data_IF_919181574461
#
_entry.id   IF_919181574461
#
_cell.length_a   1.000
_cell.length_b   1.000
_cell.length_c   1.000
_cell.angle_alpha   90.00
_cell.angle_beta   90.00
_cell.angle_gamma   90.00
#
_symmetry.space_group_name_H-M   'P 1'
#
loop_
_entity.id
_entity.type
_entity.pdbx_description
1 polymer ?
#
# COMPACT_ATOMS: atom_id res chain seq x y z
N UNK A 1 -21.86 -0.84 0.64
CA UNK A 1 -22.57 -0.84 -0.63
C UNK A 1 -21.15 -1.55 -1.60
N UNK A 2 -21.33 -2.57 -2.54
CA UNK A 2 -20.48 -3.61 -2.97
C UNK A 2 -20.39 -2.97 -4.40
N UNK A 3 -18.59 -2.90 -4.54
CA UNK A 3 -18.24 -2.38 -6.35
C UNK A 3 -19.18 -3.01 -7.21
N UNK A 4 -19.95 -2.20 -8.22
CA UNK A 4 -20.58 -2.95 -9.05
C UNK A 4 -19.94 -2.59 -10.79
N UNK A 5 -19.75 -3.73 -11.39
CA UNK A 5 -18.97 -3.45 -12.57
C UNK A 5 -19.81 -5.00 -13.63
N UNK A 6 -20.27 -3.82 -14.59
CA UNK A 6 -21.07 -4.66 -15.29
C UNK A 6 -22.04 -5.95 -14.92
N UNK A 7 -22.93 -5.24 -14.29
CA UNK A 7 -24.02 -5.90 -13.36
C UNK A 7 -23.59 -6.81 -12.14
N UNK A 8 -22.10 -7.20 -12.16
CA UNK A 8 -21.72 -8.01 -10.80
C UNK A 8 -21.21 -7.41 -10.03
N UNK A 9 -21.90 -7.93 -8.57
CA UNK A 9 -21.18 -7.36 -7.24
C UNK A 9 -19.55 -8.04 -7.02
N UNK A 10 -18.41 -7.07 -6.44
CA UNK A 10 -17.21 -7.50 -6.43
C UNK A 10 -16.93 -6.86 -5.00
N UNK A 11 -16.43 -7.64 -4.27
CA UNK A 11 -15.48 -7.64 -2.79
C UNK A 11 -14.77 -7.07 -3.00
N UNK A 12 -14.15 -5.46 -2.58
CA UNK A 12 -13.52 -4.99 -2.87
C UNK A 12 -12.47 -3.73 -2.11
N UNK A 13 -11.42 -3.62 -2.46
CA UNK A 13 -10.38 -3.59 -1.27
C UNK A 13 -9.21 -2.23 -1.95
N UNK A 14 -9.44 -1.06 -1.19
CA UNK A 14 -8.17 -0.22 -1.07
C UNK A 14 -7.01 -0.56 -0.84
N UNK A 15 -6.09 -0.69 -1.14
CA UNK A 15 -4.23 -0.92 -0.80
C UNK A 15 -3.70 -0.26 -0.67
N UNK A 16 -4.47 0.96 -0.56
CA UNK A 16 -3.20 2.21 -0.14
C UNK A 16 -4.21 3.72 0.10
N UNK A 17 -4.25 3.70 1.49
CA UNK A 17 -5.00 5.03 1.99
C UNK A 17 -4.56 5.71 3.23
N UNK A 18 -4.32 6.40 3.45
CA UNK A 18 -3.51 7.20 4.90
C UNK A 18 -5.14 7.69 5.39
N UNK A 19 -4.24 7.49 6.78
CA UNK A 19 -4.83 8.14 7.96
C UNK A 19 -4.22 9.33 9.25
N UNK A 20 -4.57 10.02 9.96
CA UNK A 20 -4.00 10.48 10.72
C UNK A 20 -4.54 12.01 11.22
N UNK A 21 -3.66 12.89 12.06
CA UNK A 21 -3.72 14.06 12.68
C UNK A 21 -2.34 14.92 12.29
N UNK A 22 -2.91 16.05 11.55
CA UNK A 22 -1.64 16.59 11.01
C UNK A 22 -1.50 17.79 11.73
N UNK A 23 -0.57 18.68 12.63
CA UNK A 23 -0.54 19.71 13.22
C UNK A 23 -1.15 21.13 12.11
N UNK A 24 -0.26 20.85 10.93
CA UNK A 24 -0.34 21.59 9.87
C UNK A 24 -1.28 20.60 8.98
N UNK A 25 -2.06 22.08 8.01
CA UNK A 25 -3.37 21.00 6.45
C UNK A 25 -2.34 20.39 6.23
N UNK A 26 -2.87 19.24 5.20
CA UNK A 26 -2.27 18.96 4.48
C UNK A 26 -1.97 20.17 3.42
N UNK A 27 -1.23 19.90 2.26
CA UNK A 27 -1.36 20.85 0.76
C UNK A 27 -2.79 20.74 0.11
N UNK A 28 -3.81 20.00 0.44
CA UNK A 28 -5.18 20.26 0.01
C UNK A 28 -6.14 20.46 1.14
N UNK A 29 -5.73 21.16 2.24
CA UNK A 29 -6.55 21.60 3.27
C UNK A 29 -6.67 20.59 4.44
N UNK A 30 -6.56 19.18 4.47
CA UNK A 30 -7.04 18.05 5.15
C UNK A 30 -5.91 18.21 6.28
N UNK A 31 -6.23 18.42 7.56
CA UNK A 31 -5.51 18.96 9.14
C UNK A 31 -5.82 17.71 9.86
N UNK A 32 -7.04 16.73 9.34
CA UNK A 32 -7.26 15.42 9.60
C UNK A 32 -7.78 14.89 9.05
N UNK A 33 -7.95 13.08 8.96
CA UNK A 33 -8.68 12.39 8.33
C UNK A 33 -7.91 10.99 9.25
N UNK A 34 -9.62 10.83 9.73
CA UNK A 34 -9.90 9.41 10.24
C UNK A 34 -10.62 8.72 9.58
N UNK A 35 -10.95 7.24 10.44
CA UNK A 35 -11.88 6.44 10.28
C UNK A 35 -12.73 6.52 9.65
N UNK A 36 -13.75 7.69 10.51
CA UNK A 36 -15.57 7.68 10.04
C UNK A 36 -15.29 8.35 8.46
N UNK A 37 -14.22 9.58 7.89
CA UNK A 37 -14.30 10.27 6.75
C UNK A 37 -13.92 8.82 5.51
N UNK A 38 -12.94 7.79 6.27
CA UNK A 38 -12.22 6.87 5.16
C UNK A 38 -13.67 5.73 5.06
N UNK A 39 -14.07 5.98 5.83
CA UNK A 39 -15.70 4.89 5.74
C UNK A 39 -16.64 5.65 5.28
N UNK A 40 -16.89 6.59 5.15
CA UNK A 40 -18.09 6.93 4.20
C UNK A 40 -17.51 7.25 2.96
N UNK A 41 -15.81 7.46 2.81
CA UNK A 41 -15.54 7.97 1.01
C UNK A 41 -15.78 6.41 0.96
N UNK A 42 -15.49 5.36 1.27
CA UNK A 42 -15.72 3.74 1.01
C UNK A 42 -16.81 3.57 0.57
N UNK A 43 -17.79 4.08 1.26
CA UNK A 43 -19.54 4.07 0.73
C UNK A 43 -19.21 4.70 -0.58
N UNK A 44 -19.09 5.70 -0.56
CA UNK A 44 -19.48 6.79 -1.62
C UNK A 44 -18.75 6.10 -2.91
N UNK A 45 -18.02 5.17 -2.84
CA UNK A 45 -16.71 4.93 -3.86
C UNK A 45 -17.30 3.19 -3.88
N UNK A 46 -18.26 2.48 -3.24
CA UNK A 46 -18.68 1.32 -3.54
C UNK A 46 -17.80 0.21 -2.98
N UNK A 47 -16.89 0.79 -2.33
CA UNK A 47 -15.63 -0.10 -1.20
C UNK A 47 -16.18 -0.76 -0.25
N UNK A 48 -15.55 -2.05 -0.39
CA UNK A 48 -15.53 -2.46 1.34
C UNK A 48 -14.60 -2.50 2.13
N UNK A 49 -13.45 -2.23 1.95
CA UNK A 49 -12.59 -2.05 2.82
C UNK A 49 -11.48 -1.29 2.31
N UNK A 50 -10.33 -0.61 3.41
CA UNK A 50 -8.85 -0.02 2.85
C UNK A 50 -7.96 -0.35 3.69
N UNK A 51 -7.05 -0.55 3.20
CA UNK A 51 -5.71 -0.73 3.90
C UNK A 51 -5.26 0.88 3.98
N UNK A 52 -4.54 0.72 4.91
CA UNK A 52 -4.70 2.47 6.03
C UNK A 52 -3.47 2.44 6.68
N UNK A 53 -2.91 3.43 6.61
CA UNK A 53 -0.99 3.76 7.37
C UNK A 53 -1.45 5.33 7.74
N UNK A 54 -0.55 5.62 8.47
CA UNK A 54 -0.66 7.20 9.31
C UNK A 54 -0.08 7.89 7.84
N UNK A 55 -0.65 8.90 7.44
CA UNK A 55 -0.39 10.51 7.16
C UNK A 55 1.53 10.11 7.72
N UNK A 56 2.91 10.55 6.36
CA UNK A 56 3.57 11.51 6.44
C UNK A 56 3.73 12.24 6.60
N UNK A 57 4.56 12.31 7.66
CA UNK A 57 5.59 13.21 8.74
C UNK A 57 6.83 13.34 8.82
N UNK A 58 8.16 14.02 8.55
CA UNK A 58 9.44 13.45 8.73
C UNK A 58 10.19 13.55 10.00
N UNK A 59 10.58 13.14 10.19
CA UNK A 59 11.35 13.07 11.85
C UNK A 59 10.83 12.48 12.81
N UNK A 60 9.50 11.71 12.24
CA UNK A 60 8.84 11.26 13.39
C UNK A 60 9.29 9.50 13.57
N UNK A 61 9.38 8.95 14.70
CA UNK A 61 9.16 7.63 15.07
C UNK A 61 7.67 6.97 14.45
N UNK A 62 6.92 7.70 14.26
CA UNK A 62 5.20 7.08 14.10
C UNK A 62 4.49 6.35 15.36
N UNK A 63 5.13 6.35 16.33
CA UNK A 63 4.33 6.24 17.85
C UNK A 63 3.24 6.20 17.81
N UNK A 64 3.23 7.55 17.88
CA UNK A 64 1.29 8.45 18.08
C UNK A 64 0.74 7.30 16.86
N UNK A 65 1.29 8.25 15.69
CA UNK A 65 0.28 7.68 14.88
C UNK A 65 0.12 6.05 14.61
N UNK A 66 1.23 4.92 14.66
CA UNK A 66 0.10 3.91 14.74
C UNK A 66 -0.73 3.16 15.93
N UNK A 67 -0.51 4.16 17.09
CA UNK A 67 -1.24 3.87 18.37
C UNK A 67 -2.73 4.26 17.55
N UNK A 68 -2.93 5.06 16.83
CA UNK A 68 -3.99 5.68 16.01
C UNK A 68 -4.54 4.69 15.27
N UNK A 69 -3.60 4.27 14.48
CA UNK A 69 -3.95 3.08 13.33
C UNK A 69 -4.62 2.19 13.87
N UNK A 70 -4.34 1.31 15.17
CA UNK A 70 -4.67 0.48 15.87
C UNK A 70 -6.14 1.06 16.55
N UNK A 71 -6.23 1.91 16.68
CA UNK A 71 -7.64 2.45 17.40
C UNK A 71 -8.32 2.61 16.40
N UNK A 72 -8.46 2.96 15.21
CA UNK A 72 -9.13 2.83 14.17
C UNK A 72 -9.24 1.36 13.37
N UNK A 73 -8.27 0.83 13.56
CA UNK A 73 -9.09 -0.94 13.24
C UNK A 73 -9.66 -1.33 14.17
N UNK A 74 -9.74 -1.27 15.66
CA UNK A 74 -10.48 -1.84 16.26
C UNK A 74 -12.13 -0.90 16.41
N UNK A 75 -11.81 0.43 15.56
CA UNK A 75 -13.07 0.97 15.85
C UNK A 75 -13.98 0.18 14.43
N UNK A 76 -13.55 -0.07 13.57
CA UNK A 76 -13.79 -0.45 11.65
C UNK A 76 -12.98 -1.62 11.37
N UNK A 77 -13.43 -2.69 12.28
CA UNK A 77 -12.97 -3.93 12.29
C UNK A 77 -12.73 -4.34 10.79
N UNK A 78 -13.84 -4.39 9.88
CA UNK A 78 -14.62 -4.88 8.81
C UNK A 78 -14.09 -4.19 7.58
N UNK A 79 -13.75 -2.86 7.89
CA UNK A 79 -13.61 -1.98 6.99
C UNK A 79 -12.25 -1.23 6.51
N UNK A 80 -11.29 -1.42 7.53
CA UNK A 80 -9.83 -0.85 7.74
C UNK A 80 -9.55 -1.76 8.43
N UNK A 81 -8.08 -2.24 7.43
CA UNK A 81 -6.98 -3.01 7.59
C UNK A 81 -5.61 -1.48 8.40
N UNK A 82 -5.25 -1.74 8.99
CA UNK A 82 -4.03 -0.59 9.41
C UNK A 82 -2.71 -1.45 9.13
N UNK A 83 -2.09 -1.11 8.78
CA UNK A 83 -0.03 -0.83 8.28
C UNK A 83 0.48 -0.06 9.54
N UNK A 84 1.38 -0.50 10.21
CA UNK A 84 2.44 0.20 10.74
C UNK A 84 2.81 1.45 10.12
N UNK A 85 3.36 2.17 10.30
CA UNK A 85 4.50 3.05 9.47
C UNK A 85 5.78 3.42 10.28
N UNK A 86 6.88 2.58 9.86
CA UNK A 86 8.26 2.86 10.09
C UNK A 86 9.15 4.46 10.04
N UNK A 87 9.74 4.71 10.83
CA UNK A 87 11.53 5.66 9.96
C UNK A 87 12.39 4.83 10.73
N UNK A 88 13.03 3.78 10.03
CA UNK A 88 14.35 3.09 10.57
C UNK A 88 15.25 3.89 11.16
N UNK A 89 15.73 5.47 10.99
CA UNK A 89 16.25 6.45 10.87
C UNK A 89 16.41 6.23 12.62
N UNK A 90 15.89 5.43 13.62
CA UNK A 90 15.78 5.74 14.92
C UNK A 90 16.78 4.74 15.21
N UNK A 91 17.12 3.64 14.54
CA UNK A 91 18.11 3.04 14.99
C UNK A 91 17.54 1.55 14.62
N UNK A 92 18.07 0.34 14.82
CA UNK A 92 17.72 -1.06 14.62
C UNK A 92 17.37 -1.71 15.78
N UNK A 93 17.57 -1.34 17.33
CA UNK A 93 16.96 -1.62 18.28
C UNK A 93 15.68 -0.91 18.53
N UNK A 94 15.41 0.63 18.15
CA UNK A 94 13.90 1.16 18.46
C UNK A 94 12.85 0.60 17.20
N UNK A 95 13.58 0.46 15.97
CA UNK A 95 12.72 0.10 15.15
C UNK A 95 12.16 -1.83 15.25
N UNK A 96 12.87 -2.40 15.91
CA UNK A 96 12.65 -3.41 16.45
C UNK A 96 11.55 -3.54 17.52
N UNK A 97 11.66 -2.98 18.26
CA UNK A 97 10.36 -2.82 19.39
C UNK A 97 9.84 -2.45 19.18
N UNK A 98 9.31 -1.03 18.43
CA UNK A 98 8.51 -0.41 17.68
C UNK A 98 7.46 -1.31 16.88
N UNK A 99 8.16 -2.08 15.97
CA UNK A 99 7.54 -3.58 15.32
C UNK A 99 7.28 -4.46 15.93
N UNK A 100 7.73 -5.22 16.92
CA UNK A 100 7.17 -6.09 17.96
C UNK A 100 5.93 -5.08 18.58
N UNK A 101 5.78 -3.87 18.95
CA UNK A 101 4.26 -3.48 19.84
C UNK A 101 3.30 -3.42 18.54
N UNK A 102 3.78 -2.88 17.52
CA UNK A 102 2.57 -2.88 16.46
C UNK A 102 2.13 -3.69 15.69
N UNK A 103 2.85 -5.01 15.68
CA UNK A 103 2.79 -6.01 14.67
C UNK A 103 2.25 -7.36 16.25
N UNK A 104 2.82 -7.52 17.05
CA UNK A 104 2.43 -8.07 18.15
C UNK A 104 1.59 -8.22 19.32
N UNK A 105 1.98 -6.49 19.60
CA UNK A 105 0.83 -6.44 20.45
C UNK A 105 -0.57 -5.66 19.93
N UNK A 106 -0.68 -4.65 19.07
CA UNK A 106 -1.59 -4.00 18.19
C UNK A 106 -2.45 -5.04 17.36
N UNK A 107 -1.57 -5.63 16.87
CA UNK A 107 -2.15 -6.74 15.70
C UNK A 107 -2.50 -5.92 14.60
N UNK A 108 -1.49 -5.31 13.72
CA UNK A 108 -1.72 -4.32 12.54
C UNK A 108 -0.92 -5.28 11.48
N UNK A 109 -1.51 -4.85 10.47
CA UNK A 109 -1.30 -6.18 9.55
C UNK A 109 -0.46 -5.61 8.32
N UNK A 110 0.54 -5.25 8.35
CA UNK A 110 1.54 -5.00 7.85
C UNK A 110 2.42 -3.45 7.86
N UNK A 111 3.74 -3.04 7.31
CA UNK A 111 4.51 -1.88 7.53
C UNK A 111 4.41 -1.46 6.29
N UNK A 112 4.48 0.12 6.01
CA UNK A 112 4.69 1.11 5.33
C UNK A 112 5.81 2.03 5.32
N UNK A 113 6.76 1.82 4.53
CA UNK A 113 7.85 2.60 4.56
C UNK A 113 8.00 3.54 3.15
N UNK A 114 8.97 4.88 3.38
CA UNK A 114 8.79 6.04 2.70
C UNK A 114 9.74 6.64 2.44
N UNK A 115 11.20 6.05 1.88
CA UNK A 115 12.34 6.68 1.66
C UNK A 115 13.14 7.81 1.59
N UNK A 116 11.68 8.33 0.68
CA UNK A 116 11.95 9.90 0.68
C UNK A 116 11.55 11.04 1.74
N UNK A 117 10.54 10.54 2.34
CA UNK A 117 10.21 11.26 3.77
C UNK A 117 10.87 10.83 5.01
N UNK A 118 10.99 9.81 4.87
CA UNK A 118 11.82 9.41 5.98
C UNK A 118 13.60 9.32 5.87
N UNK A 119 13.70 9.68 4.60
CA UNK A 119 15.48 10.20 4.04
C UNK A 119 16.30 8.52 4.47
N UNK A 120 15.77 7.70 4.20
CA UNK A 120 16.61 6.48 4.37
C UNK A 120 16.90 5.63 3.14
N UNK A 121 17.70 4.79 3.00
CA UNK A 121 18.53 4.31 1.58
C UNK A 121 17.85 2.62 2.10
N UNK A 122 16.86 1.81 1.53
CA UNK A 122 16.67 0.89 1.35
C UNK A 122 17.43 -0.07 1.28
N UNK A 123 18.96 -0.02 0.83
CA UNK A 123 19.72 -0.99 0.82
C UNK A 123 20.99 -1.15 1.51
N UNK A 124 20.30 -0.22 2.88
CA UNK A 124 21.21 0.28 4.16
C UNK A 124 20.42 -1.20 5.07
N UNK A 125 21.26 -2.20 4.53
CA UNK A 125 20.98 -3.69 5.46
C UNK A 125 20.45 -3.67 6.99
N UNK A 126 21.61 -2.79 7.72
CA UNK A 126 21.89 -2.76 9.30
C UNK A 126 20.05 -1.67 9.78
N UNK A 127 19.91 -0.96 8.85
CA UNK A 127 18.30 -0.16 8.98
C UNK A 127 17.19 -1.30 8.69
N UNK A 128 17.45 -2.07 7.23
CA UNK A 128 15.99 -2.66 7.16
C UNK A 128 16.57 -3.57 7.38
N UNK A 129 16.59 -4.66 7.76
CA UNK A 129 17.23 -6.17 8.22
C UNK A 129 15.98 -6.46 9.61
N UNK A 130 16.05 -5.93 10.42
CA UNK A 130 15.07 -5.53 11.40
C UNK A 130 13.38 -5.71 10.90
N UNK A 131 13.55 -4.96 10.17
CA UNK A 131 12.05 -4.78 9.12
C UNK A 131 11.73 -5.76 8.85
N UNK A 132 12.76 -6.28 7.76
CA UNK A 132 12.18 -7.65 6.90
C UNK A 132 11.90 -8.85 7.78
N UNK A 133 12.67 -9.42 9.08
CA UNK A 133 12.43 -10.20 9.97
C UNK A 133 11.34 -9.96 10.96
N UNK A 134 11.14 -8.43 11.08
CA UNK A 134 9.58 -8.63 11.74
C UNK A 134 8.66 -9.07 10.64
N UNK A 135 8.75 -8.08 9.56
CA UNK A 135 7.49 -8.64 8.75
C UNK A 135 7.41 -10.89 8.32
N UNK A 136 8.96 -11.04 8.13
CA UNK A 136 8.86 -12.66 8.34
C UNK A 136 8.02 -13.04 9.71
N UNK A 137 8.40 -13.04 10.77
CA UNK A 137 7.90 -13.32 12.07
C UNK A 137 6.24 -13.27 11.89
N UNK A 138 5.93 -12.21 11.82
CA UNK A 138 4.69 -11.74 12.03
C UNK A 138 3.84 -11.92 10.85
N UNK A 139 4.63 -12.85 9.69
CA UNK A 139 3.57 -13.18 8.38
C UNK A 139 2.89 -11.58 7.42
N UNK A 140 3.89 -10.67 7.61
CA UNK A 140 2.95 -9.25 6.71
C UNK A 140 3.78 -8.80 5.83
N UNK A 141 2.78 -8.16 5.09
CA UNK A 141 3.12 -7.50 3.73
C UNK A 141 4.20 -6.15 3.92
N UNK A 142 5.16 -5.77 3.18
CA UNK A 142 6.13 -4.77 3.91
C UNK A 142 4.88 -3.44 1.99
N UNK A 143 5.21 -2.17 2.28
CA UNK A 143 4.80 -1.45 1.49
C UNK A 143 5.72 -0.40 1.13
N UNK A 144 6.50 -0.11 0.05
CA UNK A 144 7.18 0.88 -0.44
C UNK A 144 6.44 2.01 -1.03
N UNK A 145 6.64 3.52 -0.36
CA UNK A 145 6.52 4.68 -1.57
C UNK A 145 7.42 4.34 -2.75
N UNK A 146 7.41 4.31 -4.02
CA UNK A 146 8.44 3.92 -5.00
C UNK A 146 7.80 5.41 -5.92
N UNK A 147 9.01 5.32 -6.50
CA UNK A 147 8.77 6.57 -7.50
C UNK A 147 9.69 7.72 -7.20
N UNK A 148 9.65 9.25 -7.88
CA UNK A 148 10.10 10.43 -7.79
C UNK A 148 11.70 10.47 -7.24
N UNK A 149 12.28 9.76 -6.56
CA UNK A 149 14.10 9.64 -6.20
C UNK A 149 14.55 8.44 -6.67
N UNK A 150 15.50 8.13 -6.78
CA UNK A 150 16.53 7.16 -7.01
C UNK A 150 16.91 6.12 -5.42
N UNK A 151 16.26 6.34 -4.19
CA UNK A 151 15.96 5.66 -3.17
C UNK A 151 14.86 4.77 -3.26
N UNK A 152 13.47 5.64 -3.59
CA UNK A 152 12.27 5.21 -3.54
C UNK A 152 12.40 4.16 -5.38
N UNK A 153 13.47 3.79 -5.72
CA UNK A 153 13.48 3.17 -7.37
C UNK A 153 12.99 1.72 -6.98
N UNK A 154 12.35 0.95 -7.88
CA UNK A 154 11.73 -0.47 -7.40
C UNK A 154 13.08 -0.76 -7.61
N UNK A 155 14.16 -0.45 -8.39
CA UNK A 155 15.30 -1.43 -8.64
C UNK A 155 16.11 -2.10 -7.18
N UNK A 156 16.18 -0.46 -6.22
CA UNK A 156 16.87 -0.02 -5.24
C UNK A 156 15.81 -1.51 -4.34
N UNK A 157 14.81 -1.15 -4.19
CA UNK A 157 14.11 -2.14 -2.99
C UNK A 157 14.29 -3.94 -3.69
N UNK A 158 13.94 -4.42 -4.75
CA UNK A 158 14.04 -5.59 -5.47
C UNK A 158 15.12 -6.16 -4.57
N UNK A 159 16.56 -5.15 -4.81
CA UNK A 159 17.87 -5.53 -4.25
C UNK A 159 17.57 -6.62 -2.73
N UNK A 160 17.41 -5.84 -2.05
CA UNK A 160 16.70 -6.11 -0.55
C UNK A 160 15.71 -7.05 -0.56
N UNK A 161 14.47 -6.98 -1.10
CA UNK A 161 13.37 -8.12 -1.48
C UNK A 161 13.90 -9.63 -2.20
N UNK A 162 14.61 -9.08 -2.87
CA UNK A 162 15.02 -10.85 -3.35
C UNK A 162 15.54 -11.67 -2.55
N UNK A 163 16.30 -11.19 -1.02
CA UNK A 163 16.71 -11.80 -0.16
C UNK A 163 15.88 -12.72 0.88
N UNK A 164 14.89 -11.89 0.70
CA UNK A 164 13.66 -12.17 1.70
C UNK A 164 12.18 -12.13 0.91
N UNK A 165 12.40 -13.66 0.02
CA UNK A 165 11.33 -13.80 -1.10
C UNK A 165 10.30 -14.73 -0.11
N UNK A 166 10.02 -14.87 0.90
CA UNK A 166 8.89 -15.17 1.75
C UNK A 166 8.36 -14.08 2.39
N UNK A 167 8.65 -12.69 2.02
CA UNK A 167 8.00 -11.71 2.66
C UNK A 167 7.40 -10.76 1.36
N UNK A 168 5.84 -10.57 1.31
CA UNK A 168 5.72 -9.61 0.39
C UNK A 168 6.06 -8.80 0.40
N UNK A 169 6.38 -8.01 -0.84
CA UNK A 169 7.13 -7.00 -1.03
C UNK A 169 5.70 -6.11 -1.81
N UNK A 170 4.90 -4.85 -1.70
CA UNK A 170 4.27 -4.08 -2.30
C UNK A 170 5.12 -2.86 -2.87
N UNK A 171 4.82 -2.56 -4.07
CA UNK A 171 5.84 -1.15 -5.06
C UNK A 171 4.17 -0.60 -5.07
N UNK A 172 4.20 0.97 -4.00
CA UNK A 172 2.95 1.75 -4.21
C UNK A 172 3.74 2.83 -5.40
N UNK A 173 2.29 3.12 -5.55
CA UNK A 173 2.32 3.61 -6.90
C UNK A 173 3.29 3.48 -8.32
N UNK A 174 3.68 1.93 -8.09
CA UNK A 174 4.35 0.90 -8.94
C UNK A 174 5.59 1.92 -9.76
N UNK A 175 6.26 2.75 -8.95
CA UNK A 175 7.39 3.93 -9.81
C UNK A 175 6.72 5.19 -10.01
N UNK A 176 5.75 5.58 -9.92
CA UNK A 176 5.01 6.76 -10.19
C UNK A 176 5.44 6.65 -12.35
N UNK A 177 5.44 7.89 -12.40
CA UNK A 177 6.03 7.79 -14.36
C UNK A 177 7.08 7.33 -14.79
N UNK A 178 8.27 7.59 -13.71
CA UNK A 178 9.57 7.52 -13.95
C UNK A 178 10.27 6.30 -14.09
N UNK A 179 9.53 5.15 -13.30
CA UNK A 179 9.87 3.89 -12.80
C UNK A 179 9.04 2.97 -13.05
N UNK A 180 7.78 2.83 -13.64
CA UNK A 180 6.96 2.00 -13.73
C UNK A 180 7.74 0.85 -14.65
N UNK A 181 8.54 1.10 -16.07
CA UNK A 181 8.69 0.09 -16.63
C UNK A 181 9.77 -0.78 -15.68
N UNK A 182 10.51 -0.13 -14.64
CA UNK A 182 11.54 -1.06 -14.33
C UNK A 182 10.57 -1.71 -12.82
N UNK A 183 9.74 -0.91 -12.36
CA UNK A 183 8.89 -1.40 -11.60
C UNK A 183 8.04 -2.78 -11.80
N UNK A 184 7.99 -3.03 -13.02
CA UNK A 184 7.28 -4.30 -14.07
C UNK A 184 8.73 -5.20 -14.51
N UNK A 185 9.56 -4.53 -14.71
CA UNK A 185 10.65 -5.63 -14.97
C UNK A 185 11.23 -6.40 -13.48
N UNK A 186 11.18 -5.72 -12.56
CA UNK A 186 11.63 -6.62 -11.16
C UNK A 186 10.56 -7.17 -10.76
N UNK A 187 9.02 -6.80 -10.92
CA UNK A 187 7.90 -7.76 -10.56
C UNK A 187 7.81 -8.92 -11.32
N UNK A 188 8.42 -8.90 -12.59
CA UNK A 188 8.27 -10.08 -13.13
C UNK A 188 9.56 -11.12 -13.07
N UNK A 189 10.72 -10.61 -12.46
CA UNK A 189 11.69 -11.91 -11.85
C UNK A 189 11.18 -11.72 -10.48
N UNK A 190 10.57 -11.28 -9.19
CA UNK A 190 10.32 -11.91 -7.85
C UNK A 190 9.27 -11.85 -7.81
N UNK A 191 8.93 -13.02 -7.18
CA UNK A 191 7.83 -13.99 -6.83
C UNK A 191 6.79 -12.82 -6.07
N UNK A 192 7.52 -12.44 -4.95
CA UNK A 192 6.98 -11.78 -3.69
C UNK A 192 7.00 -10.27 -3.74
N UNK A 193 6.91 -9.67 -5.49
CA UNK A 193 7.10 -8.22 -5.46
C UNK A 193 6.03 -8.07 -6.10
N UNK A 194 4.56 -7.48 -5.85
CA UNK A 194 3.34 -6.63 -6.55
C UNK A 194 3.13 -5.22 -6.58
N UNK A 195 2.51 -5.05 -7.34
CA UNK A 195 2.62 -3.17 -7.85
C UNK A 195 1.43 -3.12 -7.59
N UNK A 196 1.25 -1.78 -7.02
CA UNK A 196 -0.17 -0.99 -6.50
C UNK A 196 -0.30 0.43 -7.71
N UNK A 197 -1.64 0.72 -7.83
CA UNK A 197 -1.88 1.29 -8.86
C UNK A 197 -2.32 2.50 -8.77
N UNK A 198 -2.36 3.35 -7.48
CA UNK A 198 -2.15 4.66 -7.13
C UNK A 198 -1.41 5.92 -8.01
N UNK A 199 -1.80 6.84 -7.75
CA UNK A 199 -0.82 8.12 -8.48
C UNK A 199 -0.34 7.66 -9.94
N UNK A 200 -0.48 7.12 -10.35
CA UNK A 200 -0.19 6.63 -12.17
C UNK A 200 -1.31 6.70 -12.73
N UNK A 201 -1.04 8.49 -13.64
CA UNK A 201 -1.91 8.95 -14.17
C UNK A 201 -2.09 8.75 -15.85
N UNK A 202 -0.28 8.59 -16.03
CA UNK A 202 -0.50 7.91 -17.83
C UNK A 202 -0.71 6.69 -18.21
N UNK A 203 -1.77 6.63 -18.55
CA UNK A 203 -2.79 5.16 -18.80
C UNK A 203 -1.58 4.52 -20.10
N UNK A 204 -0.58 4.67 -20.82
CA UNK A 204 -0.01 4.21 -21.48
C UNK A 204 0.78 2.89 -20.96
N UNK A 205 1.83 3.66 -19.53
CA UNK A 205 2.49 3.18 -18.43
C UNK A 205 1.37 2.22 -17.84
N UNK A 206 0.16 2.57 -17.25
CA UNK A 206 -0.40 1.75 -16.75
C UNK A 206 -0.76 0.60 -17.23
N UNK A 207 -1.53 0.24 -18.43
CA UNK A 207 -1.72 -0.61 -19.36
C UNK A 207 -0.48 -1.28 -19.66
N UNK A 208 0.83 -0.89 -19.92
CA UNK A 208 2.00 -1.80 -19.70
C UNK A 208 2.19 -2.50 -18.59
N UNK A 209 1.97 -2.04 -17.19
CA UNK A 209 2.12 -2.57 -15.94
C UNK A 209 1.13 -4.22 -16.01
N UNK A 210 0.01 -4.01 -16.19
CA UNK A 210 -1.03 -5.02 -16.94
C UNK A 210 -0.86 -6.10 -18.22
N UNK A 211 -0.16 -5.57 -18.88
CA UNK A 211 0.19 -6.62 -19.98
C UNK A 211 1.87 -7.16 -19.38
N UNK A 212 2.47 -6.23 -18.95
CA UNK A 212 4.24 -6.87 -18.80
C UNK A 212 4.30 -7.86 -17.33
N UNK A 213 3.00 -7.69 -16.21
CA UNK A 213 3.08 -8.66 -15.39
C UNK A 213 1.45 -9.61 -14.93
N UNK A 214 0.73 -9.40 -15.90
CA UNK A 214 -0.98 -9.49 -15.46
C UNK A 214 -1.45 -9.46 -14.16
N UNK A 215 -2.91 -9.59 -13.96
CA UNK A 215 -3.63 -9.17 -13.20
C UNK A 215 -3.45 -9.69 -11.66
N UNK A 216 -2.73 -10.61 -11.45
CA UNK A 216 -2.30 -11.16 -10.71
C UNK A 216 -0.97 -10.52 -9.56
N UNK A 217 -0.35 -9.97 -10.17
CA UNK A 217 0.59 -9.22 -9.48
C UNK A 217 0.12 -7.78 -9.34
N UNK A 218 -1.03 -7.05 -9.95
CA UNK A 218 -1.17 -6.14 -9.21
C UNK A 218 -2.42 -5.41 -8.33
N UNK A 219 -2.55 -4.42 -7.55
CA UNK A 219 -3.35 -4.23 -6.64
C UNK A 219 -3.61 -2.79 -6.87
N UNK A 220 -5.65 -3.23 -6.72
CA UNK A 220 -5.89 -2.00 -6.76
C UNK A 220 -5.51 -0.76 -5.61
N UNK A 221 -5.02 0.64 -5.80
CA UNK A 221 -5.19 1.53 -4.30
C UNK A 221 -5.38 3.00 -5.04
N UNK A 222 -5.36 3.44 -4.06
CA UNK A 222 -6.07 4.95 -4.25
C UNK A 222 -5.05 6.30 -4.01
N UNK A 223 -4.44 6.11 -3.10
CA UNK A 223 -3.45 7.18 -1.92
C UNK A 223 -4.19 8.02 -1.45
N UNK A 224 -5.56 7.80 -1.16
CA UNK A 224 -6.95 8.58 -0.59
C UNK A 224 -6.32 8.82 0.93
N UNK A 225 -6.25 9.80 1.34
CA UNK A 225 -6.92 11.04 0.79
C UNK A 225 -6.37 11.91 -0.35
N UNK A 226 -5.13 11.63 -0.98
CA UNK A 226 -4.25 12.53 -1.60
C UNK A 226 -4.85 12.52 -3.28
N UNK A 227 -5.53 11.24 -3.35
CA UNK A 227 -6.41 11.28 -4.74
C UNK A 227 -7.72 11.41 -4.41
N UNK A 228 -8.43 11.61 -5.17
CA UNK A 228 -10.02 11.46 -5.00
C UNK A 228 -10.07 9.69 -5.42
N UNK A 229 -10.76 8.88 -4.54
CA UNK A 229 -11.14 8.05 -4.39
C UNK A 229 -11.77 7.63 -5.53
N UNK A 230 -13.03 7.95 -5.58
CA UNK A 230 -14.07 7.37 -7.40
C UNK A 230 -13.18 7.97 -8.02
N UNK A 231 -12.09 8.85 -8.42
CA UNK A 231 -11.75 8.83 -9.35
C UNK A 231 -10.63 7.78 -10.03
N UNK A 232 -9.71 7.26 -8.77
CA UNK A 232 -9.11 6.08 -8.83
C UNK A 232 -9.81 4.84 -9.15
N UNK A 233 -10.87 4.64 -8.33
CA UNK A 233 -11.97 3.34 -8.69
C UNK A 233 -12.40 3.33 -10.30
N UNK A 234 -12.79 4.71 -10.73
CA UNK A 234 -13.14 4.61 -12.07
C UNK A 234 -12.01 4.21 -13.14
N UNK A 235 -11.16 4.72 -12.72
CA UNK A 235 -9.08 4.73 -13.55
C UNK A 235 -9.71 3.47 -14.16
N UNK A 236 -9.42 2.05 -12.99
CA UNK A 236 -9.06 1.02 -12.99
C UNK A 236 -9.95 0.18 -13.92
N UNK A 237 -11.66 0.28 -12.90
CA UNK A 237 -12.76 0.05 -13.03
C UNK A 237 -13.16 0.18 -14.44
N UNK A 238 -13.07 1.42 -15.24
CA UNK A 238 -13.80 1.63 -16.28
C UNK A 238 -12.51 1.87 -17.34
N UNK A 239 -11.76 2.68 -17.62
CA UNK A 239 -10.58 3.08 -18.06
C UNK A 239 -9.58 1.64 -18.63
N UNK A 240 -8.86 1.55 -17.72
CA UNK A 240 -8.08 -0.11 -17.80
C UNK A 240 -8.83 -1.14 -17.94
N UNK A 241 -9.52 -1.06 -17.53
CA UNK A 241 -11.04 -2.48 -17.89
C UNK A 241 -11.27 -2.48 -19.53
N UNK A 242 -11.53 -1.53 -19.89
CA UNK A 242 -11.66 -1.95 -21.24
C UNK A 242 -10.63 -1.57 -22.33
N UNK A 243 -9.15 -0.76 -21.87
CA UNK A 243 -8.21 -0.91 -22.79
C UNK A 243 -7.51 -2.31 -22.66
N UNK A 244 -7.31 -2.41 -21.48
CA UNK A 244 -6.65 -3.83 -21.11
C UNK A 244 -7.28 -5.27 -21.38
N UNK A 245 -9.12 -4.98 -21.63
CA UNK A 245 -9.96 -6.20 -21.76
C UNK A 245 -9.98 -7.37 -20.80
N UNK A 246 -10.50 -6.75 -19.41
CA UNK A 246 -10.40 -7.06 -17.85
C UNK A 246 -11.34 -8.00 -18.17
N UNK A 247 -11.50 -9.49 -17.69
CA UNK A 247 -12.92 -9.83 -17.44
C UNK A 247 -12.68 -10.04 -15.58
N UNK A 248 -14.11 -10.42 -15.26
CA UNK A 248 -14.86 -10.50 -14.37
C UNK A 248 -13.91 -10.92 -12.98
N UNK A 249 -12.47 -12.11 -13.38
CA UNK A 249 -12.00 -12.66 -12.78
C UNK A 249 -10.67 -12.07 -12.47
N UNK A 250 -10.42 -11.04 -13.42
CA UNK A 250 -9.40 -9.97 -13.10
C UNK A 250 -10.14 -9.09 -11.98
N UNK A 251 -10.92 -8.25 -12.20
CA UNK A 251 -11.15 -7.73 -11.34
C UNK A 251 -11.10 -8.28 -9.66
N UNK A 252 -12.06 -9.46 -9.50
CA UNK A 252 -11.75 -9.71 -8.27
C UNK A 252 -9.89 -10.02 -7.87
N UNK A 253 -9.07 -10.52 -8.37
CA UNK A 253 -7.33 -10.18 -7.98
C UNK A 253 -7.64 -8.88 -7.92
N UNK A 254 -7.44 -8.37 -8.71
CA UNK A 254 -7.05 -6.87 -9.09
C UNK A 254 -7.37 -5.97 -7.56
N UNK A 255 -8.74 -6.00 -7.30
CA UNK A 255 -9.59 -5.20 -6.05
C UNK A 255 -9.39 -6.14 -5.06
N UNK A 256 -9.33 -7.30 -4.77
CA UNK A 256 -9.34 -8.21 -3.57
C UNK A 256 -8.44 -9.14 -3.58
N UNK A 257 -8.14 -10.32 -4.37
CA UNK A 257 -7.73 -11.72 -4.04
C UNK A 257 -6.40 -11.57 -4.19
N UNK A 258 -5.47 -10.83 -4.51
CA UNK A 258 -4.35 -10.47 -4.64
C UNK A 258 -3.77 -9.85 -3.19
N UNK A 259 -4.70 -9.04 -2.73
CA UNK A 259 -4.30 -8.27 -1.88
C UNK A 259 -4.54 -9.51 -0.29
N UNK A 260 -5.57 -10.07 -0.04
CA UNK A 260 -6.15 -11.15 0.73
C UNK A 260 -5.09 -12.08 0.72
N UNK A 261 -4.68 -12.90 -0.01
CA UNK A 261 -3.48 -13.62 -0.52
C UNK A 261 -1.94 -13.28 0.26
N UNK A 262 -1.72 -12.25 0.02
CA UNK A 262 -0.63 -11.76 0.78
C UNK A 262 -0.91 -11.26 2.39
N UNK A 263 -2.00 -10.86 2.19
CA UNK A 263 -2.41 -10.44 4.19
C UNK A 263 -2.23 -11.93 5.05
N UNK A 264 -2.37 -13.14 4.33
CA UNK A 264 -2.84 -14.45 4.96
C UNK A 264 -4.46 -13.97 5.73
N UNK A 265 -5.34 -13.41 5.20
CA UNK A 265 -6.30 -13.18 5.83
C UNK A 265 -7.77 -13.42 4.80
N UNK A 266 -8.88 -14.43 5.24
CA UNK A 266 -9.68 -14.78 5.38
C UNK A 266 -11.18 -14.25 4.72
N UNK A 267 -11.56 -14.27 4.18
CA UNK A 267 -12.64 -12.87 3.98
C UNK A 267 -13.65 -12.95 4.85
#
# INVERSE_FOLDING_TARGET
MALRINDSEFYAIDAHSHLGRRKTPLGHGVASFLGDDLVRNLDEAGLDCAVAFPLGASYTDYSEANQIMADEMAKYPKRIISFCRINPNFGPEATAKLLDHCLGSSKLKGIKLHPEIEFFDPNEAELMEPIYEAARRYRVPIIFHTGMSSKASPGVIAELAARYQDVPVILGHMGVSEYVKLAVAVARQNENIFLETSVVGWMPLLLEAFRGVGTSKILFGSDHPYNPLPMEVEKISKHVARAAKLKPEDFKKVFADNLLSILHHDR
#
